data_IF_062560031503
#
_entry.id   IF_062560031503
#
_cell.length_a   1.000
_cell.length_b   1.000
_cell.length_c   1.000
_cell.angle_alpha   90.00
_cell.angle_beta   90.00
_cell.angle_gamma   90.00
#
_symmetry.space_group_name_H-M   'P 1'
#
loop_
_entity.id
_entity.type
_entity.pdbx_description
1 polymer ?
#
# COMPACT_ATOMS: atom_id res chain seq x y z
N UNK A 1 -93.73 46.54 -67.29
CA UNK A 1 -93.40 46.88 -65.64
C UNK A 1 -92.80 45.56 -65.46
N UNK A 2 -93.50 44.67 -65.43
CA UNK A 2 -93.36 43.19 -64.72
C UNK A 2 -91.72 42.30 -65.30
N UNK A 3 -91.39 42.55 -66.47
CA UNK A 3 -89.68 42.63 -66.94
C UNK A 3 -88.92 43.48 -66.41
N UNK A 4 -88.88 44.87 -66.66
CA UNK A 4 -88.36 45.62 -65.42
C UNK A 4 -87.76 45.11 -64.17
N UNK A 5 -88.76 44.83 -63.06
CA UNK A 5 -89.00 44.29 -61.53
C UNK A 5 -88.16 43.26 -61.84
N UNK A 6 -88.30 41.93 -62.66
CA UNK A 6 -87.71 40.77 -63.20
C UNK A 6 -86.19 40.95 -63.61
N UNK A 7 -85.63 42.01 -63.90
CA UNK A 7 -84.31 42.44 -64.62
C UNK A 7 -83.71 43.18 -62.94
N UNK A 8 -84.73 43.78 -62.17
CA UNK A 8 -83.98 44.39 -60.90
C UNK A 8 -83.59 43.32 -59.87
N UNK A 9 -84.57 42.46 -59.76
CA UNK A 9 -84.37 40.69 -59.34
C UNK A 9 -82.90 40.30 -59.27
N UNK A 10 -82.77 40.52 -60.56
CA UNK A 10 -81.57 39.49 -61.06
C UNK A 10 -80.70 40.16 -60.52
N UNK A 11 -80.32 41.55 -61.19
CA UNK A 11 -79.29 42.22 -60.52
C UNK A 11 -78.77 42.51 -59.43
N UNK A 12 -80.42 42.46 -58.32
CA UNK A 12 -80.53 41.85 -56.87
C UNK A 12 -78.91 40.63 -56.51
N UNK A 13 -79.96 39.71 -56.73
CA UNK A 13 -79.48 38.72 -56.59
C UNK A 13 -78.01 38.58 -57.35
N UNK A 14 -77.42 38.64 -58.56
CA UNK A 14 -76.05 38.95 -59.00
C UNK A 14 -75.39 39.78 -57.79
N UNK A 15 -75.80 40.73 -57.55
CA UNK A 15 -74.47 41.64 -56.93
C UNK A 15 -74.86 40.80 -55.27
N UNK A 16 -75.71 39.88 -54.63
CA UNK A 16 -75.63 39.86 -53.38
C UNK A 16 -74.84 38.60 -53.71
N UNK A 17 -75.05 37.75 -54.58
CA UNK A 17 -73.72 36.59 -55.11
C UNK A 17 -72.64 37.02 -55.31
N UNK A 18 -72.48 38.00 -56.20
CA UNK A 18 -71.12 38.29 -55.81
C UNK A 18 -70.22 38.78 -54.34
N UNK A 19 -70.65 39.30 -53.58
CA UNK A 19 -70.82 39.95 -52.11
C UNK A 19 -70.69 38.69 -51.29
N UNK A 20 -71.61 37.50 -51.74
CA UNK A 20 -71.02 36.46 -50.76
C UNK A 20 -69.98 35.26 -51.58
N UNK A 21 -69.80 35.60 -52.61
CA UNK A 21 -68.38 35.02 -53.44
C UNK A 21 -67.24 35.96 -52.81
N UNK A 22 -66.96 37.24 -52.55
CA UNK A 22 -65.67 38.33 -52.09
C UNK A 22 -65.60 37.61 -50.12
N UNK A 23 -67.14 37.27 -50.00
CA UNK A 23 -66.70 37.22 -48.96
C UNK A 23 -66.39 35.60 -48.44
N UNK A 24 -66.81 34.80 -49.33
CA UNK A 24 -65.92 33.63 -49.43
C UNK A 24 -64.48 33.33 -49.64
N UNK A 25 -63.77 34.69 -50.47
CA UNK A 25 -62.79 34.54 -50.55
C UNK A 25 -61.95 34.71 -49.67
N UNK A 26 -62.44 35.71 -49.02
CA UNK A 26 -61.84 36.46 -47.76
C UNK A 26 -62.15 35.07 -46.82
N UNK A 27 -62.89 34.52 -46.48
CA UNK A 27 -62.93 33.51 -45.22
C UNK A 27 -61.80 32.09 -45.89
N UNK A 28 -61.54 32.28 -47.24
CA UNK A 28 -60.88 30.93 -47.67
C UNK A 28 -59.40 31.64 -47.52
N UNK A 29 -59.12 32.85 -47.46
CA UNK A 29 -57.26 33.19 -47.22
C UNK A 29 -57.47 33.28 -46.14
N UNK A 30 -58.21 33.62 -45.37
CA UNK A 30 -57.97 33.70 -43.80
C UNK A 30 -57.57 32.17 -43.13
N UNK A 31 -58.87 30.99 -43.84
CA UNK A 31 -58.38 29.77 -43.13
C UNK A 31 -56.84 29.42 -43.70
N UNK A 32 -56.78 29.32 -44.72
CA UNK A 32 -55.51 29.18 -45.01
C UNK A 32 -54.19 29.77 -44.31
N UNK A 33 -54.37 31.54 -43.96
CA UNK A 33 -53.45 31.57 -43.20
C UNK A 33 -53.36 30.83 -41.96
N UNK A 34 -54.58 30.79 -40.94
CA UNK A 34 -54.92 30.39 -40.06
C UNK A 34 -54.07 28.62 -40.23
N UNK A 35 -54.23 28.17 -41.15
CA UNK A 35 -53.42 26.61 -41.70
C UNK A 35 -52.12 26.46 -41.35
N UNK A 36 -51.38 27.38 -42.09
CA UNK A 36 -50.34 27.72 -42.51
C UNK A 36 -49.53 28.10 -41.15
N UNK A 37 -50.02 28.90 -40.18
CA UNK A 37 -49.28 29.23 -38.94
C UNK A 37 -49.62 28.38 -37.95
N UNK A 38 -50.62 27.50 -38.16
CA UNK A 38 -50.70 26.01 -37.24
C UNK A 38 -49.77 25.31 -37.45
N UNK A 39 -49.43 24.74 -39.03
CA UNK A 39 -48.16 24.42 -39.69
C UNK A 39 -47.19 24.40 -38.90
N UNK A 40 -46.87 26.05 -38.50
CA UNK A 40 -45.49 26.70 -38.55
C UNK A 40 -45.33 26.37 -36.81
N UNK A 41 -46.42 26.13 -36.09
CA UNK A 41 -46.28 26.14 -34.76
C UNK A 41 -46.27 24.76 -34.26
N UNK A 42 -46.65 23.68 -35.57
CA UNK A 42 -46.49 22.13 -34.98
C UNK A 42 -45.17 21.86 -35.29
N UNK A 43 -44.76 22.64 -36.62
CA UNK A 43 -43.04 22.73 -36.80
C UNK A 43 -42.32 23.22 -35.57
N UNK A 44 -42.17 23.73 -35.25
CA UNK A 44 -41.45 24.38 -33.79
C UNK A 44 -41.69 23.74 -32.80
N UNK A 45 -43.05 23.14 -32.30
CA UNK A 45 -42.91 21.97 -31.38
C UNK A 45 -42.41 20.67 -31.37
N UNK A 46 -42.72 20.40 -32.58
CA UNK A 46 -41.50 18.99 -33.07
C UNK A 46 -40.09 19.39 -32.94
N UNK A 47 -39.80 20.81 -33.38
CA UNK A 47 -37.95 20.99 -33.00
C UNK A 47 -38.13 21.34 -31.78
N UNK A 48 -38.78 21.84 -30.88
CA UNK A 48 -38.72 21.66 -29.26
C UNK A 48 -38.62 20.39 -28.77
N UNK A 49 -39.16 19.50 -28.95
CA UNK A 49 -39.29 18.31 -28.30
C UNK A 49 -38.13 17.25 -28.78
N UNK A 50 -37.72 17.63 -29.63
CA UNK A 50 -36.14 16.72 -30.69
C UNK A 50 -34.93 17.12 -29.77
N UNK A 51 -35.09 18.90 -29.36
CA UNK A 51 -33.69 19.41 -28.38
C UNK A 51 -34.08 18.89 -26.76
N UNK A 52 -36.01 18.30 -26.75
CA UNK A 52 -35.57 18.17 -25.19
C UNK A 52 -35.03 16.66 -25.29
N UNK A 53 -35.47 15.96 -26.24
CA UNK A 53 -35.09 14.27 -26.12
C UNK A 53 -33.50 14.49 -26.04
N UNK A 54 -33.09 15.00 -26.96
CA UNK A 54 -31.36 15.34 -27.01
C UNK A 54 -30.98 15.76 -25.91
N UNK A 55 -31.55 16.74 -25.25
CA UNK A 55 -31.16 17.14 -23.56
C UNK A 55 -31.30 16.05 -22.93
N UNK A 56 -32.31 15.18 -22.58
CA UNK A 56 -32.61 14.21 -21.91
C UNK A 56 -31.51 13.41 -21.88
N UNK A 57 -31.32 12.96 -22.67
CA UNK A 57 -30.05 12.41 -23.25
C UNK A 57 -28.69 12.33 -22.61
N UNK A 58 -28.34 13.69 -22.73
CA UNK A 58 -26.94 13.82 -22.36
C UNK A 58 -27.31 14.03 -20.73
N UNK A 59 -28.35 14.57 -19.92
CA UNK A 59 -28.74 14.07 -18.62
C UNK A 59 -28.71 13.24 -18.04
N UNK A 60 -28.64 12.02 -18.71
CA UNK A 60 -28.86 11.01 -18.87
C UNK A 60 -27.26 10.26 -18.76
N UNK A 61 -26.56 10.62 -19.56
CA UNK A 61 -24.94 10.54 -19.51
C UNK A 61 -24.19 11.27 -18.23
N UNK A 62 -24.90 12.60 -18.36
CA UNK A 62 -24.00 13.34 -16.80
C UNK A 62 -24.42 12.24 -15.55
N UNK A 63 -25.76 12.17 -15.42
CA UNK A 63 -26.30 11.02 -14.43
C UNK A 63 -25.35 10.20 -13.84
N UNK A 64 -24.92 8.75 -15.04
CA UNK A 64 -24.60 7.51 -14.92
C UNK A 64 -22.61 8.34 -14.42
N UNK A 65 -22.38 9.23 -15.36
CA UNK A 65 -20.75 9.74 -15.37
C UNK A 65 -21.29 10.63 -13.32
N UNK A 66 -21.30 11.03 -12.71
CA UNK A 66 -21.49 11.10 -11.65
C UNK A 66 -21.73 10.28 -11.05
N UNK A 67 -22.70 9.08 -10.86
CA UNK A 67 -22.26 7.99 -10.42
C UNK A 67 -21.13 7.39 -10.51
N UNK A 68 -20.26 7.48 -11.18
CA UNK A 68 -19.38 6.40 -11.35
C UNK A 68 -17.88 6.97 -10.49
N UNK A 69 -18.08 8.89 -10.35
CA UNK A 69 -17.54 9.37 -9.93
C UNK A 69 -17.79 9.17 -8.21
N UNK A 70 -18.85 9.35 -8.01
CA UNK A 70 -19.38 9.24 -6.70
C UNK A 70 -19.19 7.23 -5.99
N UNK A 71 -18.79 6.35 -6.70
CA UNK A 71 -18.34 5.27 -6.71
C UNK A 71 -16.88 5.65 -6.12
N UNK A 72 -16.05 5.80 -7.32
CA UNK A 72 -14.55 6.10 -7.16
C UNK A 72 -13.69 6.91 -6.15
N UNK A 73 -15.43 7.65 -5.45
CA UNK A 73 -14.93 8.29 -4.47
C UNK A 73 -14.84 7.76 -3.34
N UNK A 74 -15.50 7.08 -3.05
CA UNK A 74 -16.10 6.02 -1.70
C UNK A 74 -15.14 5.09 -2.03
N UNK A 75 -14.55 4.44 -2.82
CA UNK A 75 -13.18 3.43 -3.33
C UNK A 75 -11.79 4.04 -2.57
N UNK A 76 -11.78 5.29 -2.83
CA UNK A 76 -10.55 6.46 -2.25
C UNK A 76 -10.43 6.69 -1.01
N UNK A 77 -12.23 7.10 -0.43
CA UNK A 77 -12.08 7.48 0.69
C UNK A 77 -11.97 5.69 1.85
N UNK A 78 -12.30 4.85 1.13
CA UNK A 78 -11.61 3.88 1.81
C UNK A 78 -10.46 2.95 2.08
N UNK A 79 -9.70 3.85 0.59
CA UNK A 79 -7.91 3.48 0.81
C UNK A 79 -6.92 3.91 1.38
N UNK A 80 -8.23 5.70 1.93
CA UNK A 80 -7.38 6.34 2.74
C UNK A 80 -7.16 5.95 4.34
N UNK A 81 -8.93 5.06 4.23
CA UNK A 81 -8.92 4.74 5.77
C UNK A 81 -8.00 3.65 5.82
N UNK A 82 -7.71 2.92 5.19
CA UNK A 82 -6.92 1.64 5.40
C UNK A 82 -5.22 2.01 5.31
N UNK A 83 -4.90 2.99 4.66
CA UNK A 83 -3.65 3.81 4.55
C UNK A 83 -2.97 4.18 6.00
N UNK A 84 -4.66 5.05 6.65
CA UNK A 84 -4.58 5.91 7.73
C UNK A 84 -4.46 4.47 9.44
N UNK A 85 -5.05 3.49 9.11
CA UNK A 85 -5.00 2.24 10.34
C UNK A 85 -3.26 1.98 9.83
N UNK A 86 -2.78 1.80 8.65
CA UNK A 86 -1.36 0.69 8.26
C UNK A 86 -0.43 2.08 8.75
N UNK A 87 -0.55 3.34 8.84
CA UNK A 87 0.69 4.27 9.10
C UNK A 87 0.29 4.62 10.72
N UNK A 88 -0.95 4.13 11.28
CA UNK A 88 -1.17 4.37 12.78
C UNK A 88 -0.30 2.66 13.58
N UNK A 89 -0.49 1.45 12.71
CA UNK A 89 0.03 0.25 13.47
C UNK A 89 1.47 0.77 13.20
N UNK A 90 1.85 1.42 12.05
CA UNK A 90 3.88 1.33 11.64
C UNK A 90 4.44 2.41 12.79
N UNK A 91 3.31 3.25 13.24
CA UNK A 91 3.75 3.98 14.63
C UNK A 91 4.07 3.75 15.36
N UNK A 92 2.64 2.81 16.14
CA UNK A 92 2.85 2.31 17.04
C UNK A 92 3.83 0.94 17.26
N UNK A 93 4.53 0.11 15.96
CA UNK A 93 5.65 -0.51 16.10
C UNK A 93 7.03 -0.23 15.70
N UNK A 94 6.93 1.13 15.18
CA UNK A 94 8.17 1.96 15.47
C UNK A 94 8.26 2.38 16.78
N UNK A 95 7.39 3.36 17.42
CA UNK A 95 7.73 3.53 18.84
C UNK A 95 7.94 2.18 20.11
N UNK A 96 7.34 0.79 19.52
CA UNK A 96 7.50 -0.40 20.18
C UNK A 96 9.29 -0.70 20.26
N UNK A 97 9.44 -0.48 19.17
CA UNK A 97 10.88 -0.75 18.71
C UNK A 97 12.34 0.18 18.95
N UNK A 98 11.65 1.62 19.03
CA UNK A 98 12.24 2.06 19.89
C UNK A 98 12.29 2.22 21.00
N UNK A 99 11.80 1.70 22.05
CA UNK A 99 11.83 1.62 23.31
C UNK A 99 12.35 0.41 23.50
N UNK A 100 12.22 -0.76 22.60
CA UNK A 100 13.37 -1.93 22.57
C UNK A 100 14.72 -1.48 22.56
N UNK A 101 15.25 -0.67 21.54
CA UNK A 101 16.51 0.29 21.08
C UNK A 101 17.03 0.93 22.25
N UNK A 102 16.31 1.57 23.00
CA UNK A 102 16.63 2.79 24.24
C UNK A 102 16.81 1.05 25.64
N UNK A 103 16.53 0.13 25.54
CA UNK A 103 16.58 -0.76 26.49
C UNK A 103 17.91 -1.63 26.10
N UNK A 104 18.07 -2.09 24.93
CA UNK A 104 19.21 -2.43 24.55
C UNK A 104 20.72 -1.55 24.81
N UNK A 105 20.65 -0.36 24.17
CA UNK A 105 21.67 0.55 24.56
C UNK A 105 21.83 0.60 25.87
N UNK A 106 20.89 1.08 26.67
CA UNK A 106 21.24 0.63 28.50
C UNK A 106 21.85 -0.27 28.96
N UNK A 107 21.67 -1.26 28.27
CA UNK A 107 21.91 -2.68 28.78
C UNK A 107 23.62 -2.96 28.36
N UNK A 108 23.76 -2.77 26.98
CA UNK A 108 25.08 -2.82 26.44
C UNK A 108 26.03 -1.28 27.33
N UNK A 109 25.28 -0.33 27.83
CA UNK A 109 26.17 0.40 28.97
C UNK A 109 26.28 0.38 29.65
N UNK A 110 25.46 -0.76 30.73
CA UNK A 110 25.54 -1.32 31.62
C UNK A 110 27.01 -2.74 31.77
N UNK A 111 27.04 -3.18 30.67
CA UNK A 111 27.70 -4.40 30.22
C UNK A 111 29.23 -3.99 30.02
N UNK A 112 29.00 -2.17 29.21
CA UNK A 112 30.20 -1.39 29.23
C UNK A 112 31.05 -1.00 30.54
N UNK A 113 29.96 -0.65 31.21
CA UNK A 113 30.65 -0.57 32.72
C UNK A 113 31.00 -1.19 33.65
N UNK A 114 30.27 -2.61 33.30
CA UNK A 114 30.89 -3.72 33.78
C UNK A 114 31.99 -4.38 33.32
N UNK A 115 32.62 -4.22 32.37
CA UNK A 115 33.83 -4.50 31.35
C UNK A 115 34.99 -3.92 31.81
N UNK A 116 34.32 -2.49 31.77
CA UNK A 116 35.73 -1.21 32.77
C UNK A 116 35.57 -1.93 34.23
N UNK A 117 34.86 -2.57 35.08
CA UNK A 117 34.51 -3.40 36.16
C UNK A 117 35.10 -4.26 35.84
N UNK A 118 36.04 -4.53 35.59
CA UNK A 118 36.89 -6.20 36.45
C UNK A 118 37.37 -5.45 37.55
N UNK A 119 36.50 -6.23 38.53
CA UNK A 119 36.45 -6.06 39.61
C UNK A 119 38.00 -6.46 40.38
N UNK A 120 38.27 -6.25 40.81
CA UNK A 120 39.49 -6.75 41.34
C UNK A 120 39.36 -7.80 42.31
N UNK A 121 38.57 -8.91 42.10
CA UNK A 121 38.28 -9.95 42.28
C UNK A 121 38.64 -11.27 41.43
N UNK A 122 38.36 -10.69 40.01
CA UNK A 122 38.60 -10.94 39.10
C UNK A 122 40.23 -11.33 38.78
N UNK A 123 41.15 -10.26 39.43
CA UNK A 123 42.26 -10.01 39.20
C UNK A 123 43.34 -10.86 40.32
N UNK A 124 42.46 -10.66 41.34
CA UNK A 124 42.85 -11.75 42.36
C UNK A 124 42.84 -12.97 42.21
N UNK A 125 41.89 -13.34 41.77
CA UNK A 125 41.47 -14.85 41.29
C UNK A 125 42.56 -15.89 40.15
N UNK A 126 42.33 -14.45 39.00
CA UNK A 126 43.44 -14.54 37.86
C UNK A 126 44.97 -14.66 38.85
N UNK A 127 45.14 -13.82 39.60
CA UNK A 127 46.46 -13.73 39.79
C UNK A 127 47.15 -14.87 40.61
N UNK A 128 46.18 -15.24 42.01
CA UNK A 128 46.40 -16.51 42.37
C UNK A 128 46.42 -17.76 41.60
N UNK A 129 45.27 -17.89 40.78
CA UNK A 129 45.73 -19.23 39.63
C UNK A 129 46.95 -19.14 39.10
N UNK A 130 47.31 -18.14 38.55
CA UNK A 130 48.93 -17.71 38.17
C UNK A 130 49.87 -18.47 38.85
N UNK A 131 49.74 -17.55 40.74
CA UNK A 131 50.58 -18.04 41.50
C UNK A 131 50.54 -19.61 41.93
N UNK A 132 49.75 -20.19 41.76
CA UNK A 132 49.35 -21.70 41.75
C UNK A 132 50.04 -22.48 40.81
N UNK A 133 49.86 -22.13 39.70
CA UNK A 133 50.47 -22.61 38.54
C UNK A 133 51.80 -22.16 38.73
N UNK A 134 52.54 -21.47 39.14
CA UNK A 134 54.02 -21.13 39.24
C UNK A 134 54.51 -21.82 40.40
N UNK A 135 53.78 -22.34 41.75
CA UNK A 135 54.27 -23.06 42.47
C UNK A 135 54.30 -24.78 42.15
N UNK A 136 52.97 -25.16 41.17
CA UNK A 136 53.62 -26.55 40.46
C UNK A 136 54.70 -26.93 39.47
N UNK A 137 54.85 -25.94 38.54
CA UNK A 137 55.69 -25.67 37.58
C UNK A 137 57.31 -25.93 38.86
N UNK A 138 57.45 -24.86 39.66
CA UNK A 138 58.64 -25.03 40.38
C UNK A 138 59.10 -26.26 41.28
N UNK A 139 57.43 -27.34 42.02
CA UNK A 139 57.70 -28.19 42.62
C UNK A 139 57.74 -29.29 41.23
N UNK A 140 57.54 -29.48 39.68
CA UNK A 140 57.84 -30.44 39.02
C UNK A 140 59.18 -30.00 38.43
N UNK A 141 59.66 -28.63 38.68
CA UNK A 141 61.00 -28.50 38.59
C UNK A 141 61.98 -29.22 39.61
N UNK A 142 61.43 -29.21 40.96
CA UNK A 142 62.48 -30.17 42.02
C UNK A 142 62.30 -31.78 41.78
N UNK A 143 60.84 -32.36 41.35
CA UNK A 143 60.90 -33.73 41.32
C UNK A 143 61.91 -33.79 39.96
N UNK A 144 62.09 -33.23 38.78
CA UNK A 144 62.78 -33.80 37.51
C UNK A 144 64.08 -33.49 38.37
N UNK A 145 64.90 -32.64 39.20
CA UNK A 145 65.76 -32.50 39.05
C UNK A 145 66.64 -33.72 40.32
N UNK A 146 65.58 -34.31 40.98
CA UNK A 146 65.46 -35.20 41.84
C UNK A 146 65.69 -36.81 41.17
N UNK A 147 64.98 -37.05 40.28
CA UNK A 147 65.15 -38.13 39.44
C UNK A 147 66.10 -38.06 38.30
N UNK A 148 66.39 -36.73 37.86
CA UNK A 148 67.92 -36.19 37.17
C UNK A 148 68.95 -37.14 37.73
N UNK A 149 69.15 -36.55 39.53
CA UNK A 149 70.73 -37.44 40.43
C UNK A 149 70.21 -38.56 40.66
N UNK A 150 68.84 -39.21 40.90
CA UNK A 150 68.64 -40.33 40.98
C UNK A 150 69.41 -41.39 39.85
N UNK A 151 68.77 -41.37 38.12
CA UNK A 151 68.72 -41.72 37.53
C UNK A 151 70.34 -41.42 36.87
N UNK A 152 71.55 -40.67 37.16
CA UNK A 152 72.72 -39.99 37.66
C UNK A 152 73.73 -41.13 38.45
N UNK A 153 73.14 -41.47 39.47
CA UNK A 153 73.24 -42.18 40.84
C UNK A 153 73.13 -43.69 40.04
N UNK A 154 72.29 -44.19 39.60
CA UNK A 154 72.07 -45.14 39.08
C UNK A 154 73.00 -45.59 37.72
N UNK A 155 73.32 -44.87 36.84
CA UNK A 155 74.10 -44.81 36.19
C UNK A 155 75.96 -45.12 36.36
N UNK A 156 76.20 -44.59 37.81
CA UNK A 156 77.10 -44.24 38.62
C UNK A 156 77.53 -45.48 38.76
N UNK A 157 76.46 -46.10 40.06
CA UNK A 157 76.62 -48.26 40.06
C UNK A 157 76.47 -48.89 38.90
N UNK A 158 75.37 -48.97 38.32
CA UNK A 158 75.85 -50.02 37.26
C UNK A 158 77.23 -50.30 36.28
N UNK A 159 77.76 -49.01 36.41
CA UNK A 159 79.37 -48.87 35.39
C UNK A 159 80.39 -49.08 36.82
N UNK A 160 79.81 -49.10 38.22
CA UNK A 160 81.42 -49.62 39.26
C UNK A 160 80.76 -51.63 39.11
N UNK A 161 79.76 -51.89 38.65
CA UNK A 161 79.60 -53.20 38.76
C UNK A 161 80.70 -53.98 38.01
N UNK A 162 81.33 -53.32 37.24
CA UNK A 162 82.17 -53.81 35.86
C UNK A 162 83.77 -53.46 36.07
N UNK A 163 84.22 -53.21 37.36
CA UNK A 163 85.17 -53.11 38.05
C UNK A 163 85.53 -54.33 38.70
N UNK A 164 85.88 -55.42 38.08
CA UNK A 164 86.59 -56.66 38.12
C UNK A 164 87.31 -56.82 36.46
N UNK A 165 88.35 -56.35 36.38
CA UNK A 165 89.41 -56.91 35.23
C UNK A 165 89.22 -56.08 34.10
N UNK A 166 89.68 -54.95 33.88
CA UNK A 166 91.11 -54.55 32.72
C UNK A 166 91.94 -53.45 33.11
N UNK A 167 93.16 -53.93 33.10
CA UNK A 167 94.29 -53.06 32.95
C UNK A 167 94.57 -52.64 31.68
N UNK A 168 95.30 -51.35 31.33
CA UNK A 168 95.93 -50.83 30.27
C UNK A 168 95.31 -50.03 29.32
N UNK A 169 95.75 -48.72 29.55
CA UNK A 169 95.95 -47.58 28.52
C UNK A 169 94.95 -46.40 27.78
N UNK A 170 95.50 -45.31 28.26
CA UNK A 170 95.93 -44.16 27.31
C UNK A 170 94.22 -43.31 27.00
N UNK A 171 94.63 -42.17 27.95
CA UNK A 171 94.40 -40.60 27.14
C UNK A 171 93.26 -40.38 26.02
N UNK A 172 91.90 -39.78 27.22
CA UNK A 172 90.96 -38.80 26.40
C UNK A 172 91.17 -37.59 27.46
N UNK A 173 91.51 -37.05 27.63
CA UNK A 173 91.14 -35.32 27.96
C UNK A 173 89.96 -34.85 27.04
N UNK A 174 88.96 -34.46 28.17
CA UNK A 174 87.90 -33.46 27.84
C UNK A 174 87.19 -33.56 28.90
N UNK A 175 86.71 -32.85 30.12
CA UNK A 175 86.10 -31.71 30.36
C UNK A 175 84.48 -32.20 30.78
N UNK A 176 84.40 -30.98 31.68
CA UNK A 176 83.18 -31.19 32.19
C UNK A 176 83.01 -32.17 33.22
N UNK A 177 83.30 -32.21 34.90
CA UNK A 177 83.09 -32.42 35.81
C UNK A 177 83.46 -31.27 36.51
N UNK A 178 82.24 -30.41 36.52
CA UNK A 178 81.41 -29.14 37.36
C UNK A 178 79.91 -28.97 37.35
N UNK A 179 79.57 -28.90 38.36
CA UNK A 179 78.75 -28.43 38.78
C UNK A 179 77.09 -28.08 37.95
N UNK A 180 76.11 -29.14 38.33
CA UNK A 180 74.83 -29.24 38.68
C UNK A 180 74.31 -29.15 40.19
N UNK A 181 75.00 -28.18 41.02
CA UNK A 181 74.45 -28.52 42.28
C UNK A 181 73.09 -28.25 42.24
N UNK A 182 72.40 -27.18 41.82
CA UNK A 182 70.96 -26.61 42.07
C UNK A 182 70.04 -27.03 41.02
N UNK A 183 68.44 -27.19 41.26
CA UNK A 183 67.46 -27.40 40.33
C UNK A 183 67.43 -26.24 39.18
N UNK A 184 68.08 -25.01 39.61
CA UNK A 184 67.71 -23.87 38.91
C UNK A 184 69.34 -24.12 37.42
N UNK A 185 69.67 -25.05 37.40
CA UNK A 185 70.86 -25.30 36.21
C UNK A 185 71.03 -26.51 35.83
N UNK A 186 69.50 -27.16 35.37
CA UNK A 186 69.49 -28.47 34.86
C UNK A 186 69.09 -28.10 33.33
N UNK A 187 69.90 -28.47 32.51
CA UNK A 187 69.89 -27.74 30.40
C UNK A 187 68.33 -28.83 30.33
N UNK A 188 67.71 -28.30 29.45
CA UNK A 188 66.64 -28.51 28.91
C UNK A 188 67.46 -29.90 27.75
N UNK A 189 66.90 -31.43 28.09
CA UNK A 189 67.45 -32.58 27.82
C UNK A 189 68.58 -33.54 28.60
N UNK A 190 68.71 -33.07 29.57
CA UNK A 190 70.08 -33.62 30.61
C UNK A 190 69.41 -34.72 30.71
N UNK A 191 68.26 -35.00 31.94
CA UNK A 191 67.38 -35.78 32.12
C UNK A 191 67.21 -37.32 30.90
N UNK A 192 67.14 -36.55 29.61
CA UNK A 192 66.57 -37.53 28.44
C UNK A 192 68.22 -38.32 28.15
N UNK A 193 69.45 -37.13 28.40
CA UNK A 193 70.77 -38.05 28.13
C UNK A 193 71.19 -38.48 28.79
N UNK A 194 70.53 -38.39 30.10
CA UNK A 194 71.05 -39.36 31.63
C UNK A 194 70.25 -40.87 31.52
N UNK A 195 68.96 -40.56 31.10
CA UNK A 195 67.80 -41.72 30.67
C UNK A 195 68.37 -42.39 29.23
N UNK A 196 69.13 -41.92 28.59
CA UNK A 196 69.42 -42.67 27.54
C UNK A 196 70.83 -43.69 27.46
N UNK A 197 71.76 -42.72 28.64
CA UNK A 197 73.21 -43.43 29.16
C UNK A 197 72.35 -44.51 30.32
N UNK A 198 71.13 -44.73 30.35
CA UNK A 198 71.28 -45.76 31.63
C UNK A 198 70.31 -46.42 30.98
N UNK A 199 69.87 -46.27 29.50
CA UNK A 199 68.79 -47.29 28.76
C UNK A 199 70.02 -47.98 28.17
N UNK A 200 71.24 -47.10 27.58
CA UNK A 200 71.95 -48.03 26.84
C UNK A 200 73.17 -49.20 28.12
N UNK A 201 73.55 -48.83 29.37
CA UNK A 201 73.45 -50.00 30.30
C UNK A 201 72.66 -50.89 30.25
N UNK A 202 71.18 -50.81 30.88
CA UNK A 202 70.09 -51.67 30.58
C UNK A 202 69.82 -52.52 29.72
N UNK A 203 70.07 -51.74 28.61
CA UNK A 203 69.51 -52.72 27.39
C UNK A 203 71.18 -53.83 27.23
N UNK A 204 72.31 -53.31 27.29
CA UNK A 204 73.50 -54.15 27.56
C UNK A 204 73.53 -55.49 28.99
N UNK A 205 72.35 -54.93 29.58
CA UNK A 205 72.11 -56.28 30.74
C UNK A 205 70.98 -56.94 30.15
N UNK A 206 69.93 -56.09 29.59
CA UNK A 206 68.38 -56.83 28.90
C UNK A 206 68.88 -57.21 27.60
N UNK A 207 69.60 -57.30 26.65
CA UNK A 207 70.06 -57.76 25.58
C UNK A 207 70.03 -59.52 25.97
N UNK A 208 70.15 -59.79 27.22
CA UNK A 208 69.81 -61.20 27.74
C UNK A 208 68.10 -61.67 28.09
N UNK A 209 67.32 -60.26 27.86
CA UNK A 209 66.08 -61.07 28.43
C UNK A 209 64.82 -60.00 27.53
N UNK A 210 64.59 -60.43 26.65
CA UNK A 210 63.31 -59.63 26.14
C UNK A 210 62.06 -59.71 26.69
N UNK A 211 61.29 -58.69 27.00
CA UNK A 211 59.74 -58.75 27.31
C UNK A 211 58.83 -58.07 26.49
N UNK A 212 58.03 -58.35 25.75
CA UNK A 212 56.88 -58.21 25.22
C UNK A 212 56.11 -57.23 25.78
N UNK A 213 55.56 -56.46 25.36
CA UNK A 213 54.71 -55.12 26.05
C UNK A 213 53.02 -55.66 25.16
N UNK A 214 52.32 -55.16 26.52
CA UNK A 214 50.67 -54.68 26.32
C UNK A 214 50.83 -53.30 25.63
N UNK A 215 49.26 -53.97 24.97
CA UNK A 215 48.78 -52.01 23.95
C UNK A 215 47.10 -53.10 23.37
N UNK A 216 45.84 -52.72 24.25
CA UNK A 216 44.51 -52.32 23.62
C UNK A 216 43.64 -51.71 24.31
N UNK A 217 43.84 -50.69 24.43
CA UNK A 217 42.78 -49.90 25.31
C UNK A 217 42.90 -48.09 24.51
N UNK A 218 43.07 -48.00 23.54
CA UNK A 218 43.21 -46.98 22.63
C UNK A 218 41.98 -46.69 21.58
N UNK A 219 41.23 -48.08 21.27
CA UNK A 219 40.63 -47.75 19.98
C UNK A 219 39.18 -47.83 20.06
N UNK A 220 38.68 -48.30 21.22
CA UNK A 220 37.28 -47.71 21.39
C UNK A 220 36.52 -46.85 21.60
N UNK A 221 37.73 -45.58 22.13
CA UNK A 221 37.30 -44.14 22.18
C UNK A 221 37.62 -43.59 21.15
N UNK A 222 38.34 -43.89 19.82
CA UNK A 222 38.31 -43.28 18.73
C UNK A 222 37.18 -43.41 17.68
N UNK A 223 36.46 -44.70 18.16
CA UNK A 223 35.19 -45.48 17.79
C UNK A 223 34.06 -44.31 17.68
N UNK A 224 34.16 -44.20 19.38
CA UNK A 224 32.57 -43.02 19.61
C UNK A 224 32.62 -41.75 18.87
N UNK A 225 34.10 -41.66 18.63
CA UNK A 225 34.27 -39.93 18.15
C UNK A 225 33.93 -39.91 16.83
N UNK A 226 33.99 -40.41 16.16
CA UNK A 226 33.91 -41.05 14.59
C UNK A 226 32.51 -40.76 14.34
N UNK A 227 31.57 -41.56 15.20
CA UNK A 227 30.45 -42.13 15.42
C UNK A 227 29.71 -40.83 15.82
N UNK A 228 29.97 -39.86 16.63
CA UNK A 228 29.44 -38.39 17.44
C UNK A 228 29.78 -37.51 16.10
N UNK A 229 30.95 -37.40 15.19
CA UNK A 229 31.05 -36.29 14.23
C UNK A 229 30.39 -36.68 13.31
N UNK A 230 29.94 -37.68 13.06
CA UNK A 230 29.27 -38.43 11.66
C UNK A 230 27.60 -38.10 11.81
N UNK A 231 27.12 -38.14 13.03
CA UNK A 231 25.83 -37.99 13.52
C UNK A 231 25.79 -36.04 13.65
N UNK A 232 26.79 -35.29 13.94
CA UNK A 232 26.81 -33.99 14.04
C UNK A 232 26.79 -33.17 12.30
N UNK A 233 27.06 -33.60 11.66
CA UNK A 233 27.39 -34.01 10.06
C UNK A 233 25.84 -34.45 9.51
N UNK A 234 25.22 -35.37 9.93
CA UNK A 234 23.55 -35.53 9.71
C UNK A 234 23.31 -34.71 9.74
N UNK A 235 23.19 -33.92 11.26
CA UNK A 235 22.17 -33.03 11.67
C UNK A 235 22.04 -31.98 11.00
N UNK A 236 23.49 -31.00 10.58
CA UNK A 236 23.97 -30.19 10.34
C UNK A 236 23.40 -30.22 8.44
N UNK A 237 23.57 -31.42 7.76
CA UNK A 237 22.63 -31.90 6.19
C UNK A 237 21.18 -31.21 6.40
N UNK A 238 20.90 -31.84 7.54
CA UNK A 238 19.33 -31.60 7.66
C UNK A 238 18.44 -30.28 7.83
N UNK A 239 19.61 -29.58 8.87
CA UNK A 239 19.13 -28.23 8.89
C UNK A 239 19.18 -27.78 7.61
N UNK A 240 20.58 -27.88 6.98
CA UNK A 240 20.68 -27.23 5.65
C UNK A 240 19.63 -27.46 4.60
N UNK A 241 19.00 -28.74 4.42
CA UNK A 241 18.16 -28.70 3.68
C UNK A 241 16.81 -27.99 4.11
N UNK A 242 16.55 -28.17 5.12
CA UNK A 242 15.13 -27.34 6.04
C UNK A 242 15.38 -25.79 5.47
N UNK A 243 16.59 -25.12 5.90
CA UNK A 243 16.93 -23.88 5.40
C UNK A 243 16.62 -23.89 3.75
N UNK A 244 17.07 -24.52 3.19
CA UNK A 244 17.15 -24.69 1.49
C UNK A 244 15.70 -24.76 0.73
N UNK A 245 14.66 -25.99 1.76
CA UNK A 245 13.27 -25.75 1.60
C UNK A 245 12.46 -24.59 2.05
N UNK A 246 12.82 -23.63 3.21
CA UNK A 246 12.44 -22.51 3.10
C UNK A 246 12.73 -21.60 2.09
N UNK A 247 14.16 -21.20 1.87
CA UNK A 247 13.80 -20.47 0.60
C UNK A 247 13.55 -20.61 -0.69
N UNK A 248 12.97 -22.24 -1.02
CA UNK A 248 12.31 -22.14 -2.03
C UNK A 248 10.94 -21.90 -2.52
N UNK A 249 10.06 -22.11 -0.62
CA UNK A 249 9.32 -21.30 -0.89
C UNK A 249 9.02 -20.22 -0.88
N UNK A 250 9.60 -19.00 -0.21
CA UNK A 250 10.00 -18.23 -0.10
C UNK A 250 10.04 -17.13 -1.72
N UNK A 251 10.95 -18.19 -2.64
CA UNK A 251 11.41 -17.62 -4.46
C UNK A 251 9.75 -17.90 -4.49
N UNK A 252 8.99 -19.04 -4.49
CA UNK A 252 7.74 -19.35 -5.29
C UNK A 252 7.15 -18.27 -4.69
N UNK A 253 6.72 -17.64 -3.30
CA UNK A 253 6.09 -16.59 -3.02
C UNK A 253 6.50 -15.16 -3.71
N UNK A 254 7.59 -15.15 -3.64
CA UNK A 254 7.99 -13.64 -4.18
C UNK A 254 7.71 -13.73 -5.90
N UNK A 255 7.91 -14.88 -6.82
CA UNK A 255 7.31 -14.92 -7.63
C UNK A 255 5.74 -14.86 -8.13
N UNK A 256 5.29 -15.27 -7.07
CA UNK A 256 3.70 -15.04 -7.02
C UNK A 256 3.13 -13.62 -7.09
N UNK A 257 4.12 -13.09 -6.00
CA UNK A 257 3.53 -11.87 -5.83
C UNK A 257 4.18 -10.90 -6.96
N UNK A 258 5.34 -11.17 -7.59
CA UNK A 258 5.71 -10.04 -8.74
C UNK A 258 4.61 -10.33 -9.60
N UNK A 259 4.23 -11.69 -10.25
CA UNK A 259 3.51 -11.87 -11.12
C UNK A 259 1.72 -10.83 -10.93
N UNK A 260 1.56 -10.60 -9.49
CA UNK A 260 0.34 -10.08 -9.32
C UNK A 260 0.59 -8.66 -9.42
N UNK A 261 1.74 -7.91 -9.38
CA UNK A 261 2.07 -6.70 -9.23
C UNK A 261 2.39 -6.55 -10.77
N UNK A 262 2.44 -7.10 -11.61
CA UNK A 262 3.26 -6.77 -12.97
C UNK A 262 1.76 -6.53 -13.61
N UNK A 263 0.91 -7.74 -13.27
CA UNK A 263 -0.98 -7.69 -13.68
C UNK A 263 -1.57 -6.32 -13.45
N UNK A 264 -0.85 -5.71 -11.99
CA UNK A 264 -2.07 -4.49 -11.55
C UNK A 264 -1.26 -3.59 -12.14
N UNK A 265 0.37 -3.68 -12.28
CA UNK A 265 0.73 -2.67 -12.86
C UNK A 265 0.18 -2.54 -14.29
N UNK A 266 0.07 -3.20 -15.00
CA UNK A 266 -0.59 -3.10 -16.42
C UNK A 266 -1.83 -2.53 -16.30
N UNK A 267 -2.60 -3.03 -15.62
CA UNK A 267 -4.23 -2.62 -15.44
C UNK A 267 -4.12 -0.86 -14.79
N UNK A 268 -2.95 -0.22 -14.56
CA UNK A 268 -2.78 1.00 -13.76
C UNK A 268 -2.28 1.69 -15.10
N UNK A 269 -1.33 1.20 -15.90
CA UNK A 269 -0.89 2.07 -17.26
C UNK A 269 -2.33 2.10 -17.79
N UNK A 270 -2.99 0.69 -18.11
CA UNK A 270 -4.42 0.75 -18.75
C UNK A 270 -5.27 2.03 -18.17
N UNK A 271 -5.68 1.99 -17.30
CA UNK A 271 -6.54 2.93 -16.37
C UNK A 271 -6.01 4.49 -17.00
N UNK A 272 -4.67 4.73 -16.31
CA UNK A 272 -3.83 5.74 -16.65
C UNK A 272 -4.18 6.65 -18.23
N UNK A 273 -3.77 5.34 -19.05
CA UNK A 273 -4.34 5.53 -20.39
C UNK A 273 -5.85 6.27 -21.10
N UNK A 274 -6.57 5.28 -20.26
CA UNK A 274 -7.93 5.67 -20.49
C UNK A 274 -8.52 7.15 -19.68
N UNK A 275 -8.19 7.69 -18.43
CA UNK A 275 -8.34 8.79 -17.75
C UNK A 275 -7.15 9.69 -18.84
N UNK A 276 -6.41 9.37 -19.12
CA UNK A 276 -5.51 10.74 -20.08
C UNK A 276 -5.97 10.96 -21.54
N UNK A 277 -7.00 10.06 -22.26
CA UNK A 277 -7.38 9.97 -23.44
C UNK A 277 -8.61 10.74 -22.89
N UNK A 278 -9.47 10.41 -21.96
CA UNK A 278 -10.90 11.78 -21.30
C UNK A 278 -10.86 12.89 -20.97
N UNK A 279 -9.19 12.80 -20.39
CA UNK A 279 -9.17 14.08 -19.96
C UNK A 279 -8.70 15.08 -21.38
N UNK A 280 -8.01 14.70 -22.61
CA UNK A 280 -7.84 15.45 -23.97
C UNK A 280 -9.05 15.50 -24.16
N UNK A 281 -10.21 14.63 -24.23
CA UNK A 281 -11.25 15.01 -24.93
C UNK A 281 -11.80 16.05 -23.96
N UNK A 282 -11.92 16.41 -22.89
CA UNK A 282 -12.46 17.27 -22.12
C UNK A 282 -11.71 18.30 -22.29
N UNK A 283 -10.61 18.34 -22.62
CA UNK A 283 -9.91 20.02 -22.72
C UNK A 283 -10.09 20.60 -24.12
N UNK A 284 -10.67 19.80 -24.86
CA UNK A 284 -10.70 20.14 -26.52
C UNK A 284 -11.92 21.36 -26.28
N UNK A 285 -11.41 22.28 -26.64
CA UNK A 285 -11.72 24.18 -26.18
C UNK A 285 -12.22 23.96 -27.65
N UNK A 286 -12.06 23.35 -29.23
CA UNK A 286 -12.72 23.11 -30.12
C UNK A 286 -14.20 23.40 -30.54
N UNK A 287 -15.08 22.10 -30.03
CA UNK A 287 -16.11 22.44 -30.10
C UNK A 287 -16.88 23.51 -29.18
N UNK A 288 -16.59 23.63 -27.92
CA UNK A 288 -16.57 24.72 -27.19
C UNK A 288 -16.87 26.44 -27.96
N UNK A 289 -15.63 26.79 -28.57
CA UNK A 289 -15.13 27.89 -29.19
C UNK A 289 -15.95 27.96 -30.54
N UNK A 290 -16.43 26.81 -31.28
CA UNK A 290 -17.31 26.75 -32.13
C UNK A 290 -18.78 27.02 -32.11
N UNK A 291 -19.27 26.91 -30.62
CA UNK A 291 -20.42 27.08 -30.26
C UNK A 291 -20.29 28.63 -29.68
N UNK A 292 -19.69 29.21 -29.13
CA UNK A 292 -19.69 30.25 -28.80
C UNK A 292 -19.41 31.62 -29.78
N UNK A 293 -19.05 30.88 -30.94
CA UNK A 293 -18.90 31.86 -32.79
C UNK A 293 -19.68 31.78 -32.77
N UNK A 294 -20.86 30.69 -32.61
CA UNK A 294 -22.15 30.38 -33.75
C UNK A 294 -22.98 31.59 -32.75
N UNK A 295 -23.18 31.35 -31.20
CA UNK A 295 -23.64 32.59 -30.75
C UNK A 295 -23.17 33.57 -30.62
N UNK A 296 -21.97 34.01 -31.16
CA UNK A 296 -22.09 35.63 -31.07
C UNK A 296 -21.89 36.14 -32.24
N UNK A 297 -22.15 34.89 -33.82
CA UNK A 297 -22.77 35.43 -35.35
C UNK A 297 -24.21 35.17 -34.71
N UNK A 298 -24.99 34.64 -33.94
CA UNK A 298 -26.31 34.76 -33.98
C UNK A 298 -26.75 36.03 -33.32
N UNK A 299 -26.38 36.41 -32.33
CA UNK A 299 -26.75 37.56 -31.52
C UNK A 299 -25.83 39.10 -32.60
N UNK A 300 -25.00 38.90 -33.34
CA UNK A 300 -24.84 39.88 -34.34
C UNK A 300 -25.45 39.90 -35.41
N UNK A 301 -26.23 39.20 -35.67
CA UNK A 301 -27.85 38.97 -36.70
C UNK A 301 -28.76 39.51 -35.98
N UNK A 302 -29.35 39.28 -34.56
CA UNK A 302 -30.18 39.81 -34.34
C UNK A 302 -30.11 41.52 -33.92
N UNK A 303 -28.79 41.44 -33.49
CA UNK A 303 -28.01 42.84 -33.31
C UNK A 303 -28.19 43.86 -34.79
N UNK A 304 -28.36 43.36 -35.76
CA UNK A 304 -28.33 44.18 -37.26
C UNK A 304 -29.54 44.20 -37.71
N UNK A 305 -30.73 43.49 -37.48
CA UNK A 305 -32.51 43.05 -37.30
C UNK A 305 -32.70 44.54 -36.98
N UNK A 306 -33.19 45.47 -38.03
CA UNK A 306 -33.46 47.03 -37.82
C UNK A 306 -35.47 46.58 -37.08
N UNK A 307 -35.07 47.29 -35.95
CA UNK A 307 -36.43 47.25 -34.91
C UNK A 307 -37.23 48.20 -36.02
N UNK A 308 -38.06 47.34 -36.09
CA UNK A 308 -39.31 47.41 -37.13
C UNK A 308 -40.46 48.36 -36.13
N UNK A 309 -41.10 48.98 -36.30
CA UNK A 309 -42.10 50.04 -35.44
C UNK A 309 -42.67 49.14 -34.46
N UNK A 310 -42.75 49.81 -32.79
CA UNK A 310 -43.93 49.02 -32.18
C UNK A 310 -45.22 49.51 -32.18
N UNK A 311 -45.53 49.15 -33.37
CA UNK A 311 -47.32 49.81 -33.49
C UNK A 311 -48.02 48.51 -33.34
N UNK A 312 -47.23 46.83 -33.97
CA UNK A 312 -47.58 45.44 -33.68
C UNK A 312 -47.55 45.14 -32.17
N UNK A 313 -47.10 45.49 -31.58
CA UNK A 313 -46.82 44.92 -30.17
C UNK A 313 -48.40 46.18 -29.07
N UNK A 314 -48.07 47.54 -29.50
CA UNK A 314 -49.17 47.84 -28.59
C UNK A 314 -50.77 47.77 -29.24
N UNK A 315 -50.98 47.46 -30.24
CA UNK A 315 -52.27 46.95 -30.60
C UNK A 315 -52.93 45.12 -30.30
N UNK A 316 -51.65 44.70 -30.04
CA UNK A 316 -51.86 42.96 -29.29
C UNK A 316 -52.34 43.22 -28.13
N UNK A 317 -51.58 44.04 -27.32
CA UNK A 317 -52.36 44.31 -25.69
C UNK A 317 -53.17 45.11 -25.85
N UNK A 318 -53.65 45.95 -26.31
CA UNK A 318 -55.49 46.58 -26.61
C UNK A 318 -56.06 45.71 -26.74
N UNK A 319 -55.79 44.73 -27.57
CA UNK A 319 -56.62 43.59 -28.06
C UNK A 319 -56.95 42.39 -26.74
N UNK A 320 -55.85 42.53 -25.79
CA UNK A 320 -55.99 41.30 -25.15
C UNK A 320 -56.91 42.17 -23.62
N UNK A 321 -56.43 43.01 -23.43
CA UNK A 321 -57.14 44.39 -22.58
C UNK A 321 -58.73 44.50 -22.73
N UNK A 322 -59.30 44.54 -23.56
CA UNK A 322 -61.14 44.70 -23.90
C UNK A 322 -61.37 43.11 -23.46
N UNK A 323 -60.61 41.87 -23.73
CA UNK A 323 -61.85 41.42 -23.39
C UNK A 323 -61.64 40.64 -21.59
N UNK A 324 -60.48 40.97 -21.46
CA UNK A 324 -60.34 40.62 -19.77
C UNK A 324 -61.15 41.75 -18.47
N UNK A 325 -61.38 43.08 -19.42
CA UNK A 325 -62.36 43.95 -18.65
C UNK A 325 -63.75 43.64 -18.77
N UNK A 326 -64.61 43.26 -19.93
CA UNK A 326 -65.82 42.78 -20.01
C UNK A 326 -65.86 41.28 -19.01
N UNK A 327 -64.92 40.25 -18.96
CA UNK A 327 -64.82 39.69 -17.85
C UNK A 327 -65.23 39.90 -16.74
N UNK A 328 -64.54 40.64 -15.99
CA UNK A 328 -64.36 41.06 -15.07
C UNK A 328 -66.00 41.67 -14.16
N UNK A 329 -66.83 42.72 -15.40
CA UNK A 329 -67.40 43.13 -15.26
C UNK A 329 -68.82 41.94 -15.42
N UNK A 330 -69.02 41.32 -15.76
CA UNK A 330 -69.80 39.96 -15.95
C UNK A 330 -70.24 39.33 -14.97
N UNK A 331 -68.42 38.78 -14.40
CA UNK A 331 -68.07 37.96 -12.84
C UNK A 331 -68.77 39.15 -11.86
N UNK A 332 -68.70 40.46 -11.92
CA UNK A 332 -69.31 41.25 -10.61
C UNK A 332 -70.82 41.54 -10.93
N UNK A 333 -71.35 41.34 -11.79
CA UNK A 333 -73.04 41.54 -12.44
C UNK A 333 -73.70 40.01 -11.21
N UNK A 334 -72.47 38.82 -11.73
CA UNK A 334 -73.12 37.73 -11.43
C UNK A 334 -73.14 37.97 -9.86
N UNK A 335 -72.02 38.25 -8.79
CA UNK A 335 -71.90 38.02 -7.85
C UNK A 335 -72.70 39.04 -7.12
N UNK A 336 -73.27 40.39 -7.97
CA UNK A 336 -74.32 41.06 -7.56
C UNK A 336 -75.96 40.84 -7.48
N UNK A 337 -75.85 39.88 -8.24
CA UNK A 337 -77.95 39.47 -8.59
C UNK A 337 -77.54 38.15 -7.87
N UNK A 338 -76.40 37.18 -7.30
CA UNK A 338 -76.21 36.44 -6.46
C UNK A 338 -76.85 36.68 -5.11
N UNK A 339 -76.26 37.52 -4.46
CA UNK A 339 -76.36 38.48 -3.44
C UNK A 339 -78.25 39.06 -3.18
N UNK A 340 -78.63 39.21 -4.10
CA UNK A 340 -79.84 40.32 -4.20
C UNK A 340 -81.01 39.03 -4.54
N UNK A 341 -81.20 37.78 -4.77
CA UNK A 341 -81.60 36.44 -4.30
C UNK A 341 -81.38 35.84 -2.95
N UNK A 342 -80.36 35.93 -2.40
CA UNK A 342 -80.27 35.35 -1.00
C UNK A 342 -80.46 36.36 -0.14
N UNK A 343 -80.22 37.44 -0.21
CA UNK A 343 -81.76 38.37 0.79
C UNK A 343 -82.81 38.41 0.71
N UNK A 344 -83.40 38.14 -0.60
CA UNK A 344 -85.07 37.88 -0.80
C UNK A 344 -85.75 36.54 -0.27
N UNK A 345 -84.42 35.83 -0.28
CA UNK A 345 -85.36 34.43 0.91
C UNK A 345 -84.46 34.45 2.39
N UNK A 346 -83.72 35.66 2.88
CA UNK A 346 -83.90 35.97 4.36
C UNK A 346 -84.77 36.80 4.99
N UNK A 347 -85.35 37.80 3.90
CA UNK A 347 -86.87 38.37 4.42
C UNK A 347 -88.06 37.70 4.10
N UNK A 348 -88.18 36.66 3.48
CA UNK A 348 -89.61 35.95 3.76
C UNK A 348 -89.58 35.56 5.39
N UNK A 349 -88.11 34.95 6.03
CA UNK A 349 -88.32 34.28 7.30
C UNK A 349 -88.29 34.90 8.61
N UNK A 350 -88.18 36.46 8.31
CA UNK A 350 -88.62 37.43 9.57
C UNK A 350 -89.03 38.30 9.55
N UNK A 351 -90.36 38.13 9.61
CA UNK A 351 -91.96 39.24 9.85
C UNK A 351 -92.61 39.05 10.92
N UNK A 352 -92.45 39.20 11.97
CA UNK A 352 -93.09 38.80 13.13
C UNK A 352 -94.25 39.77 13.77
N UNK A 353 -95.34 39.27 13.18
CA UNK A 353 -96.96 39.81 13.77
C UNK A 353 -98.28 39.05 13.68
N UNK A 354 -97.48 37.84 14.34
CA UNK A 354 -99.26 37.33 15.32
C UNK A 354 -99.42 36.83 16.72
N UNK A 355 -98.74 37.71 17.31
CA UNK A 355 -99.00 38.02 19.24
C UNK A 355 -100.22 37.03 19.46
N UNK A 356 -100.09 36.02 20.34
CA UNK A 356 -100.93 35.83 21.04
C UNK A 356 -100.64 36.82 22.42
N UNK A 357 -102.08 37.67 22.38
CA UNK A 357 -102.80 38.62 23.25
C UNK A 357 -101.94 40.14 22.83
#
# INVERSE_FOLDING_TARGET
MQVHALKEDFREKNSSTNQHIIRLESLQAEIKMLSDRKRELEHRLSATLEENDLLQGTVEELQDRVLILERQGHDKDLQLHQSQLELQEVRLSYRQLQVKVEELTEERSLQSSAATSTSLLSEIEQSMEAEELEQEREQLRLQLWEAYCQVRYLCSHLRGNDSADSAVSTDSSMDESSETSSAKDVPAGSLRTALNDLKRLIQSIVDGVEPTGTRRMDDESLEEQVRQTSEDSRALRELMEGERGKLRQSLEELQQLHSQVTLLSVEMTALKEERDRLRVTSEDKEPKEQLQKAIRDRDEAIAKQPVLPLERHSVTCILLSYPLQHVCFCIEQLKCNDAGKARRRLWSWNSPSARWT
#
